data_IF_914674903471
#
_entry.id   IF_914674903471
#
_cell.length_a   1.000
_cell.length_b   1.000
_cell.length_c   1.000
_cell.angle_alpha   90.00
_cell.angle_beta   90.00
_cell.angle_gamma   90.00
#
_symmetry.space_group_name_H-M   'P 1'
#
loop_
_entity.id
_entity.type
_entity.pdbx_description
1 polymer ?
#
# COMPACT_ATOMS: atom_id res chain seq x y z
N UNK A 1 -20.26 3.24 -24.13
CA UNK A 1 -20.92 3.28 -22.78
C UNK A 1 -20.45 3.04 -21.62
N UNK A 2 -18.67 2.65 -21.53
CA UNK A 2 -17.92 2.69 -20.79
C UNK A 2 -17.13 3.33 -19.63
N UNK A 3 -17.39 4.48 -20.20
CA UNK A 3 -16.58 5.46 -19.19
C UNK A 3 -17.70 6.29 -17.75
N UNK A 4 -18.69 6.14 -17.95
CA UNK A 4 -19.85 6.58 -17.35
C UNK A 4 -20.30 5.94 -16.02
N UNK A 5 -19.14 4.90 -15.70
CA UNK A 5 -18.88 3.67 -14.34
C UNK A 5 -17.97 4.30 -13.22
N UNK A 6 -16.94 4.83 -14.24
CA UNK A 6 -15.39 5.02 -13.24
C UNK A 6 -15.78 5.82 -12.44
N UNK A 7 -16.37 7.19 -13.15
CA UNK A 7 -16.47 8.27 -11.93
C UNK A 7 -17.61 8.45 -10.78
N UNK A 8 -18.19 8.00 -10.97
CA UNK A 8 -19.30 7.10 -9.68
C UNK A 8 -18.31 6.22 -8.45
N UNK A 9 -17.30 5.63 -9.11
CA UNK A 9 -16.71 5.20 -8.04
C UNK A 9 -15.89 6.17 -7.53
N UNK A 10 -15.33 6.88 -8.40
CA UNK A 10 -14.36 7.57 -7.45
C UNK A 10 -15.17 9.24 -6.39
N UNK A 11 -16.31 9.45 -6.79
CA UNK A 11 -17.28 9.86 -6.14
C UNK A 11 -17.68 9.06 -4.27
N UNK A 12 -18.11 7.92 -4.95
CA UNK A 12 -18.28 7.41 -3.51
C UNK A 12 -16.70 7.04 -2.52
N UNK A 13 -15.71 7.24 -2.78
CA UNK A 13 -14.11 7.45 -2.25
C UNK A 13 -14.02 8.48 -1.30
N UNK A 14 -14.51 9.88 -2.35
CA UNK A 14 -14.27 10.88 -1.41
C UNK A 14 -15.16 11.47 -0.18
N UNK A 15 -16.67 10.68 -0.04
CA UNK A 15 -17.09 10.98 0.66
C UNK A 15 -17.07 10.10 2.14
N UNK A 16 -15.96 9.21 1.93
CA UNK A 16 -15.75 8.38 3.20
C UNK A 16 -14.58 9.50 4.08
N UNK A 17 -13.94 10.80 3.32
CA UNK A 17 -12.63 10.78 3.56
C UNK A 17 -13.29 11.99 5.08
N UNK A 18 -14.70 12.37 4.76
CA UNK A 18 -15.33 13.41 6.28
C UNK A 18 -15.78 12.85 7.58
N UNK A 19 -15.52 11.02 7.94
CA UNK A 19 -16.30 10.96 9.14
C UNK A 19 -15.01 10.30 9.43
N UNK A 20 -14.05 10.32 10.01
CA UNK A 20 -12.63 9.34 11.03
C UNK A 20 -13.16 9.76 12.21
N UNK A 21 -14.02 10.57 13.29
CA UNK A 21 -13.57 10.56 14.45
C UNK A 21 -15.08 10.27 15.13
N UNK A 22 -15.68 8.91 14.51
CA UNK A 22 -16.37 8.11 15.31
C UNK A 22 -16.36 6.32 15.03
N UNK A 23 -15.01 6.05 15.45
CA UNK A 23 -14.99 4.42 16.20
C UNK A 23 -13.86 4.14 16.60
N UNK A 24 -13.13 4.37 17.91
CA UNK A 24 -11.98 3.39 18.62
C UNK A 24 -12.78 3.45 19.76
N UNK A 25 -13.98 2.85 20.30
CA UNK A 25 -13.76 2.01 22.27
C UNK A 25 -13.26 0.33 21.71
N UNK A 26 -12.45 0.01 22.10
CA UNK A 26 -12.16 -0.82 22.76
C UNK A 26 -10.34 -1.20 22.22
N UNK A 27 -9.42 -1.22 22.74
CA UNK A 27 -8.23 -1.89 22.00
C UNK A 27 -8.40 -2.38 23.99
N UNK A 28 -8.28 -3.97 24.30
CA UNK A 28 -8.02 -4.58 25.26
C UNK A 28 -6.05 -3.78 25.17
N UNK A 29 -5.35 -3.96 26.49
CA UNK A 29 -3.85 -4.10 26.44
C UNK A 29 -3.49 -5.83 26.32
N UNK A 30 -2.38 -5.49 24.95
CA UNK A 30 -1.44 -6.31 24.26
C UNK A 30 -0.37 -5.72 25.22
N UNK A 31 0.41 -6.69 25.74
CA UNK A 31 2.29 -6.35 26.32
C UNK A 31 2.71 -5.93 24.59
N UNK A 32 3.41 -4.98 25.27
CA UNK A 32 4.50 -4.08 23.73
C UNK A 32 5.68 -4.73 24.31
N UNK A 33 6.10 -5.43 23.64
CA UNK A 33 7.48 -6.02 22.99
C UNK A 33 7.97 -4.80 22.06
N UNK A 34 9.13 -4.32 22.90
CA UNK A 34 9.87 -3.23 22.53
C UNK A 34 9.62 -2.69 20.94
N UNK A 35 8.93 -3.09 19.93
CA UNK A 35 8.73 -1.89 18.69
C UNK A 35 9.11 -0.62 18.85
N UNK A 36 10.01 0.76 18.96
CA UNK A 36 10.21 1.54 18.73
C UNK A 36 9.25 2.14 17.90
N UNK A 37 8.39 3.25 18.72
CA UNK A 37 7.59 3.90 17.31
C UNK A 37 8.04 4.26 16.48
N UNK A 38 7.19 3.90 15.41
CA UNK A 38 7.64 4.62 13.86
C UNK A 38 7.19 6.28 13.80
N UNK A 39 8.51 7.03 13.14
CA UNK A 39 7.68 8.39 13.63
C UNK A 39 6.79 8.64 12.32
N UNK A 40 5.50 9.73 12.73
CA UNK A 40 4.61 10.11 11.41
C UNK A 40 5.38 10.05 9.91
N UNK A 41 6.12 10.52 9.77
CA UNK A 41 6.74 10.49 8.42
C UNK A 41 7.33 9.16 7.89
N UNK A 42 7.70 8.29 8.70
CA UNK A 42 7.76 7.36 8.06
C UNK A 42 6.57 6.40 8.07
N UNK A 43 5.97 6.60 8.60
CA UNK A 43 4.46 6.12 8.56
C UNK A 43 3.81 6.70 7.62
N UNK A 44 4.13 7.66 6.94
CA UNK A 44 3.80 8.29 5.87
C UNK A 44 4.00 8.12 4.54
N UNK A 45 5.65 7.49 4.71
CA UNK A 45 6.26 7.15 3.48
C UNK A 45 6.29 5.18 3.15
N UNK A 46 5.68 4.72 4.49
CA UNK A 46 5.86 3.12 4.20
C UNK A 46 4.43 3.01 3.71
N UNK A 47 3.05 3.99 3.87
CA UNK A 47 1.66 3.74 3.22
C UNK A 47 1.73 4.74 1.72
N UNK A 48 2.90 5.52 1.58
CA UNK A 48 3.02 6.05 -0.17
C UNK A 48 3.37 4.92 -0.94
N UNK A 49 4.46 3.63 -0.44
CA UNK A 49 5.16 2.59 -1.14
C UNK A 49 3.98 1.60 -1.55
N UNK A 50 3.10 1.56 -0.03
CA UNK A 50 1.92 0.68 -0.50
C UNK A 50 1.06 1.07 -1.65
N UNK A 51 0.52 2.09 -1.51
CA UNK A 51 -0.01 2.84 -2.66
C UNK A 51 0.42 2.60 -3.96
N UNK A 52 1.73 2.88 -3.91
CA UNK A 52 2.56 2.78 -5.19
C UNK A 52 2.18 1.28 -5.75
N UNK A 53 2.55 0.28 -4.75
CA UNK A 53 2.98 -0.67 -5.58
C UNK A 53 1.18 -1.33 -5.94
N UNK A 54 0.42 -0.75 -5.49
CA UNK A 54 -1.26 -1.10 -5.75
C UNK A 54 -1.23 -0.51 -7.17
N UNK A 55 -1.10 0.41 -7.24
CA UNK A 55 -0.94 1.71 -8.86
C UNK A 55 -0.29 0.78 -9.78
N UNK A 56 1.14 0.55 -9.26
CA UNK A 56 2.09 -0.75 -10.22
C UNK A 56 1.58 -2.00 -10.29
N UNK A 57 0.69 -2.84 -9.77
CA UNK A 57 0.21 -3.76 -9.79
C UNK A 57 -1.27 -4.10 -10.81
N UNK A 58 -2.31 -2.60 -10.71
CA UNK A 58 -3.34 -2.00 -11.29
C UNK A 58 -3.19 -1.88 -12.93
N UNK A 59 -2.13 -1.23 -12.82
CA UNK A 59 -1.50 -0.90 -14.21
C UNK A 59 -1.14 -2.40 -15.11
N UNK A 60 -0.51 -2.96 -14.20
CA UNK A 60 0.05 -4.44 -15.06
C UNK A 60 -0.48 -5.28 -15.50
N UNK A 61 -1.97 -5.46 -14.87
CA UNK A 61 -3.42 -6.27 -15.07
C UNK A 61 -2.75 -7.50 -14.06
N UNK A 62 -1.82 -7.19 -13.36
CA UNK A 62 -1.47 -8.81 -12.42
C UNK A 62 -2.15 -9.13 -11.14
N UNK A 63 -2.19 -10.05 -10.86
CA UNK A 63 -3.55 -10.66 -9.82
C UNK A 63 -2.64 -10.90 -8.70
N UNK A 64 -3.32 -10.90 -7.68
CA UNK A 64 -2.16 -10.48 -6.17
C UNK A 64 -1.73 -11.68 -6.47
N UNK A 65 -2.21 -13.22 -6.45
CA UNK A 65 -1.82 -14.56 -6.27
C UNK A 65 -0.49 -14.73 -7.48
N UNK A 66 -0.56 -14.16 -8.57
CA UNK A 66 0.38 -14.28 -9.45
C UNK A 66 2.11 -13.38 -9.42
N UNK A 67 1.49 -12.13 -8.68
CA UNK A 67 2.50 -11.22 -8.47
C UNK A 67 3.37 -12.06 -7.21
N UNK A 68 2.19 -12.46 -5.99
CA UNK A 68 3.44 -13.37 -5.01
C UNK A 68 3.91 -14.14 -4.89
N UNK A 69 3.54 -14.52 -6.42
CA UNK A 69 4.69 -15.68 -6.28
C UNK A 69 5.71 -15.71 -6.90
N UNK A 70 5.80 -14.67 -8.04
CA UNK A 70 6.99 -14.55 -8.84
C UNK A 70 7.46 -13.30 -7.95
N UNK A 71 7.67 -12.69 -7.08
CA UNK A 71 8.27 -12.10 -6.24
C UNK A 71 8.72 -13.23 -5.00
N UNK A 72 8.49 -14.71 -5.11
CA UNK A 72 8.56 -15.62 -4.12
C UNK A 72 8.06 -14.84 -2.74
N UNK A 73 6.83 -14.57 -2.44
CA UNK A 73 6.16 -13.93 -0.84
C UNK A 73 4.97 -14.57 -0.68
N UNK A 74 5.48 -15.14 0.55
CA UNK A 74 3.72 -15.92 1.25
C UNK A 74 2.87 -14.63 0.82
N UNK A 75 1.34 -15.33 -0.20
CA UNK A 75 0.13 -13.77 -0.08
C UNK A 75 -0.22 -13.51 1.15
N UNK A 76 0.14 -14.00 2.35
CA UNK A 76 -0.56 -13.20 3.41
C UNK A 76 0.50 -11.92 3.79
N UNK A 77 1.80 -12.18 3.44
CA UNK A 77 3.14 -10.86 3.66
C UNK A 77 2.34 -9.88 2.12
N UNK A 78 2.13 -10.56 1.36
CA UNK A 78 1.79 -9.46 0.00
C UNK A 78 0.43 -9.13 0.27
N UNK A 79 -0.31 -9.55 0.90
CA UNK A 79 -1.48 -8.99 1.40
C UNK A 79 -0.98 -7.38 1.99
N UNK A 80 -0.30 -7.71 3.36
CA UNK A 80 0.42 -6.38 4.19
C UNK A 80 0.91 -6.02 3.36
N UNK A 81 1.01 -5.55 2.57
CA UNK A 81 1.93 -4.96 1.46
C UNK A 81 0.56 -4.12 0.44
N UNK A 82 -0.34 -4.55 0.62
CA UNK A 82 -1.30 -3.35 -0.31
C UNK A 82 -2.67 -2.94 0.98
N UNK A 83 -2.54 -3.26 2.24
CA UNK A 83 -3.67 -2.48 3.02
C UNK A 83 -2.50 -1.70 4.05
N UNK A 84 -3.47 -0.55 4.03
CA UNK A 84 -2.76 0.32 4.85
C UNK A 84 -2.87 0.21 6.19
N UNK A 85 -4.21 -0.81 6.66
CA UNK A 85 -4.26 -1.40 8.13
C UNK A 85 -3.34 -1.98 8.98
N UNK A 86 -2.43 -2.19 8.07
CA UNK A 86 -1.32 -3.37 8.53
C UNK A 86 0.11 -2.85 8.61
N UNK A 87 0.37 -2.92 9.78
CA UNK A 87 1.59 -1.76 9.56
C UNK A 87 3.16 -2.09 9.45
N UNK A 88 2.73 -3.45 8.94
CA UNK A 88 4.21 -3.91 7.59
C UNK A 88 4.47 -3.16 6.49
N UNK A 89 5.37 -2.40 6.79
CA UNK A 89 6.22 -2.05 5.40
C UNK A 89 6.59 -3.14 4.80
N UNK A 90 6.82 -2.56 3.39
CA UNK A 90 8.39 -3.48 2.88
C UNK A 90 9.86 -2.82 3.10
N UNK A 91 10.99 -3.65 2.90
CA UNK A 91 11.87 -3.17 2.66
C UNK A 91 12.55 -2.92 1.21
N UNK A 92 13.60 -2.18 1.21
CA UNK A 92 13.95 -1.81 0.00
C UNK A 92 14.30 -3.50 -1.11
N UNK A 93 15.05 -3.90 -0.08
CA UNK A 93 15.12 -5.33 -1.22
C UNK A 93 13.72 -6.32 -2.17
N UNK A 94 12.68 -6.50 -1.21
CA UNK A 94 11.62 -6.58 -1.74
C UNK A 94 10.59 -5.53 -2.64
N UNK A 95 10.81 -3.98 -2.32
CA UNK A 95 10.99 -3.20 -3.73
C UNK A 95 11.98 -3.84 -4.74
N UNK A 96 13.04 -3.77 -4.65
CA UNK A 96 13.92 -4.29 -5.55
C UNK A 96 13.23 -5.91 -6.26
N UNK A 97 12.71 -6.68 -5.62
CA UNK A 97 12.18 -7.79 -6.49
C UNK A 97 11.34 -7.46 -6.95
N UNK A 98 9.80 -6.70 -6.32
CA UNK A 98 8.51 -6.34 -7.23
C UNK A 98 9.14 -5.71 -8.61
N UNK A 99 10.32 -4.70 -8.65
CA UNK A 99 10.59 -3.86 -9.74
C UNK A 99 11.31 -4.92 -11.00
N UNK A 100 12.24 -5.92 -10.42
CA UNK A 100 12.81 -6.98 -11.15
C UNK A 100 11.20 -7.40 -11.81
N UNK A 101 10.18 -8.38 -11.09
CA UNK A 101 9.23 -8.94 -11.70
C UNK A 101 8.56 -7.72 -12.78
N UNK A 102 8.08 -6.69 -12.19
CA UNK A 102 7.61 -5.59 -13.39
C UNK A 102 8.08 -5.21 -14.07
N UNK A 103 9.48 -6.05 -14.33
CA UNK A 103 10.37 -5.08 -15.58
C UNK A 103 10.37 -3.62 -15.14
N UNK A 104 10.92 -3.08 -14.23
CA UNK A 104 10.91 -1.61 -14.13
C UNK A 104 12.10 -1.60 -13.39
N UNK A 105 12.85 -0.37 -13.42
CA UNK A 105 13.81 -0.17 -12.20
C UNK A 105 13.41 0.56 -10.86
N UNK A 106 14.10 0.33 -10.21
CA UNK A 106 13.79 0.76 -8.48
C UNK A 106 13.66 2.00 -8.13
N UNK A 107 14.51 3.70 -10.02
CA UNK A 107 14.15 4.54 -10.01
C UNK A 107 12.68 5.17 -10.04
N UNK A 108 12.26 4.50 -11.35
CA UNK A 108 10.79 4.09 -11.79
C UNK A 108 9.68 3.90 -10.85
N UNK A 109 10.08 2.83 -9.97
CA UNK A 109 9.14 2.65 -8.92
C UNK A 109 8.87 4.45 -8.23
N UNK A 110 9.96 5.05 -7.27
CA UNK A 110 9.93 6.05 -6.87
C UNK A 110 9.07 7.29 -7.28
N UNK A 111 9.92 7.01 -8.63
CA UNK A 111 9.44 8.57 -10.03
C UNK A 111 7.93 8.50 -10.04
N UNK A 112 7.06 9.13 -8.89
CA UNK A 112 5.83 8.74 -8.83
C UNK A 112 5.09 10.14 -7.87
N UNK A 113 4.01 10.83 -8.80
CA UNK A 113 3.83 12.16 -7.69
C UNK A 113 3.35 11.87 -6.41
N UNK A 114 3.00 10.55 -5.75
CA UNK A 114 2.91 9.91 -4.50
C UNK A 114 3.86 10.04 -3.74
N UNK A 115 4.99 10.85 -4.11
CA UNK A 115 6.30 10.69 -3.87
C UNK A 115 6.53 12.27 -3.42
N UNK A 116 5.58 13.39 -3.98
CA UNK A 116 5.89 14.84 -4.17
C UNK A 116 5.39 15.65 -3.02
N UNK A 117 5.12 15.33 -1.76
CA UNK A 117 4.59 15.54 -0.61
C UNK A 117 4.83 15.88 0.03
N UNK A 118 5.53 17.46 0.57
CA UNK A 118 6.58 17.49 1.85
C UNK A 118 6.01 18.10 2.79
#
# INVERSE_FOLDING_TARGET
MKYRKFNNSIQKYRKNLCNANALHKNHQKKETCCMGKLRVEDIILRDQIKLRLKELREKSSQNKSDLSKDVEIDRQNFQAWEKLEIDRGMSIYSVSRVCKVLGITLKDFFDSNIFNEK
#
